data_IF_449594655179
#
_entry.id   IF_449594655179
#
_cell.length_a   1.000
_cell.length_b   1.000
_cell.length_c   1.000
_cell.angle_alpha   90.00
_cell.angle_beta   90.00
_cell.angle_gamma   90.00
#
_symmetry.space_group_name_H-M   'P 1'
#
loop_
_entity.id
_entity.type
_entity.pdbx_description
1 polymer ?
#
# COMPACT_ATOMS: atom_id res chain seq x y z
N UNK A 1 -10.98 -9.95 -4.05
CA UNK A 1 -11.36 -8.36 -4.40
C UNK A 1 -11.21 -8.03 -2.85
N UNK A 2 -9.79 -7.62 -2.86
CA UNK A 2 -9.22 -7.13 -1.61
C UNK A 2 -9.32 -5.78 -1.07
N UNK A 3 -9.77 -4.96 -1.00
CA UNK A 3 -10.36 -3.10 -0.78
C UNK A 3 -8.81 -3.17 0.03
N UNK A 4 -8.59 -1.70 0.31
CA UNK A 4 -7.63 -0.69 1.16
C UNK A 4 -7.26 -1.44 2.79
N UNK A 5 -8.98 -1.78 2.87
CA UNK A 5 -8.65 -2.46 4.64
C UNK A 5 -8.02 -3.68 4.83
N UNK A 6 -8.27 -4.58 3.52
CA UNK A 6 -7.82 -6.05 3.67
C UNK A 6 -5.89 -5.84 3.49
N UNK A 7 -5.42 -4.76 2.79
CA UNK A 7 -4.09 -4.73 2.36
C UNK A 7 -3.70 -4.01 3.86
N UNK A 8 -4.32 -2.98 4.26
CA UNK A 8 -4.09 -2.27 5.42
C UNK A 8 -3.72 -3.47 6.74
N UNK A 9 -4.48 -4.19 6.89
CA UNK A 9 -4.70 -5.66 7.69
C UNK A 9 -3.26 -6.25 7.77
N UNK A 10 -3.35 -6.50 6.33
CA UNK A 10 -1.86 -7.35 5.76
C UNK A 10 -0.73 -6.85 6.44
N UNK A 11 -0.70 -5.38 5.81
CA UNK A 11 0.96 -4.82 6.19
C UNK A 11 1.15 -4.37 7.82
N UNK A 12 0.23 -4.13 8.44
CA UNK A 12 -0.02 -3.78 10.39
C UNK A 12 0.38 -4.97 10.53
N UNK A 13 0.02 -6.13 10.45
CA UNK A 13 0.48 -7.67 10.30
C UNK A 13 2.19 -8.14 10.23
N UNK A 14 2.89 -7.26 9.77
CA UNK A 14 4.23 -7.01 9.51
C UNK A 14 3.98 -8.27 8.43
N UNK A 15 3.34 -8.05 7.14
CA UNK A 15 3.32 -9.25 5.93
C UNK A 15 4.02 -8.42 5.13
N UNK A 16 4.54 -8.91 4.49
CA UNK A 16 4.75 -8.24 2.87
C UNK A 16 3.39 -7.86 1.51
N UNK A 17 3.37 -7.18 1.08
CA UNK A 17 2.80 -6.87 0.11
C UNK A 17 3.30 -7.04 -0.94
N UNK A 18 2.77 -7.82 -1.79
CA UNK A 18 2.82 -8.31 -3.44
C UNK A 18 2.78 -7.11 -4.20
N UNK A 19 3.47 -6.56 -5.54
CA UNK A 19 3.27 -6.00 -6.48
C UNK A 19 2.05 -5.36 -6.74
N UNK A 20 1.59 -6.12 -7.13
CA UNK A 20 -0.27 -6.22 -7.23
C UNK A 20 -0.85 -5.52 -5.83
N UNK A 21 -0.65 -5.81 -5.00
CA UNK A 21 -1.60 -5.22 -4.00
C UNK A 21 -0.80 -4.03 -3.77
N UNK A 22 0.13 -3.18 -3.79
CA UNK A 22 0.57 -2.05 -4.12
C UNK A 22 0.20 -1.36 -4.95
N UNK A 23 0.45 -2.16 -6.40
CA UNK A 23 0.06 -1.07 -7.29
C UNK A 23 -1.41 -0.67 -7.17
N UNK A 24 -2.10 -1.79 -6.73
CA UNK A 24 -3.85 -1.53 -5.76
C UNK A 24 -4.11 -0.57 -5.08
N UNK A 25 -2.77 -0.31 -3.92
CA UNK A 25 -2.97 0.66 -3.09
C UNK A 25 -2.88 2.32 -3.85
N UNK A 26 -1.99 2.10 -4.37
CA UNK A 26 -1.36 3.21 -5.24
C UNK A 26 -2.68 3.98 -6.19
N UNK A 27 -3.61 2.74 -6.91
CA UNK A 27 -4.50 2.99 -7.63
C UNK A 27 -5.66 3.68 -7.47
N UNK A 28 -5.45 3.04 -6.11
CA UNK A 28 -7.25 3.25 -5.17
C UNK A 28 -6.85 4.84 -4.15
N UNK A 29 -5.80 5.03 -4.44
CA UNK A 29 -4.66 6.55 -3.94
C UNK A 29 -5.29 7.27 -4.87
N UNK A 30 -4.56 7.69 -6.24
CA UNK A 30 -5.15 8.13 -7.31
C UNK A 30 -6.00 8.79 -7.68
N UNK A 31 -7.29 7.89 -7.85
CA UNK A 31 -8.43 7.79 -7.79
C UNK A 31 -9.54 8.25 -7.07
N UNK A 32 -8.75 8.47 -5.70
CA UNK A 32 -9.74 9.01 -4.52
C UNK A 32 -10.79 8.38 -4.28
N UNK A 33 -10.35 6.73 -4.13
CA UNK A 33 -11.35 5.86 -3.73
C UNK A 33 -10.52 5.79 -1.98
N UNK A 34 -9.51 5.41 -2.12
CA UNK A 34 -8.96 5.82 -0.48
C UNK A 34 -9.32 6.93 0.25
N UNK A 35 -9.71 6.87 1.26
CA UNK A 35 -10.21 8.24 2.56
C UNK A 35 -8.33 8.59 2.68
N UNK A 36 -7.94 10.01 2.96
CA UNK A 36 -6.89 10.31 3.69
C UNK A 36 -6.79 9.50 5.06
N UNK A 37 -7.67 8.95 5.61
CA UNK A 37 -7.77 8.35 7.03
C UNK A 37 -6.89 7.20 6.38
N UNK A 38 -7.21 6.16 6.02
CA UNK A 38 -7.07 4.65 5.24
C UNK A 38 -5.51 5.21 4.20
N UNK A 39 -4.99 6.03 3.76
CA UNK A 39 -3.79 6.41 3.16
C UNK A 39 -3.05 6.69 4.17
N UNK A 40 -3.06 7.68 5.62
CA UNK A 40 -2.24 7.91 6.42
C UNK A 40 -2.17 6.68 7.75
N UNK A 41 -2.94 5.61 7.48
CA UNK A 41 -3.17 4.43 8.35
C UNK A 41 -2.22 3.35 7.42
N UNK A 42 -1.88 3.29 6.03
CA UNK A 42 -1.35 2.57 5.55
C UNK A 42 0.53 3.15 5.51
N UNK A 43 0.75 4.35 5.33
CA UNK A 43 1.89 4.73 5.79
C UNK A 43 2.36 4.65 6.94
N UNK A 44 1.53 4.70 8.10
CA UNK A 44 1.96 3.99 9.34
C UNK A 44 2.42 2.81 9.37
N UNK A 45 1.50 2.07 8.69
CA UNK A 45 2.43 0.70 8.96
C UNK A 45 3.33 0.15 8.33
N UNK A 46 3.34 1.03 6.85
CA UNK A 46 4.91 1.13 6.23
C UNK A 46 5.73 1.80 7.01
N UNK A 47 5.52 2.69 7.92
CA UNK A 47 6.81 3.14 8.70
C UNK A 47 7.54 2.46 10.14
N UNK A 48 6.03 1.67 10.70
CA UNK A 48 6.20 0.63 12.00
C UNK A 48 7.21 -0.65 11.15
N UNK A 49 6.02 -1.02 10.52
CA UNK A 49 6.96 -2.61 9.82
C UNK A 49 8.57 -2.90 8.77
N UNK A 50 8.26 -1.45 8.14
CA UNK A 50 9.41 -1.16 6.99
C UNK A 50 8.86 -1.81 5.95
N UNK A 51 9.63 -1.33 4.53
CA UNK A 51 9.45 -2.15 3.71
C UNK A 51 10.49 -3.24 2.98
N UNK A 52 10.15 -4.13 2.55
CA UNK A 52 11.55 -4.59 1.94
C UNK A 52 12.00 -4.14 0.22
N UNK A 53 13.01 -4.38 0.00
CA UNK A 53 13.12 -3.82 -1.50
C UNK A 53 12.76 -4.16 -2.55
N UNK A 54 12.25 -5.09 -2.76
CA UNK A 54 10.59 -5.62 -3.30
C UNK A 54 9.64 -4.76 -3.24
N UNK A 55 8.68 -4.69 -2.44
CA UNK A 55 8.15 -3.61 -1.70
C UNK A 55 8.19 -2.22 -2.34
N UNK A 56 9.48 -1.56 -1.97
CA UNK A 56 10.24 -0.45 -2.41
C UNK A 56 10.10 -0.14 -4.40
N UNK A 57 10.53 -1.09 -4.51
CA UNK A 57 10.68 -1.46 -5.83
C UNK A 57 9.13 -0.92 -6.49
N UNK A 58 8.05 -1.80 -6.15
CA UNK A 58 6.85 -1.90 -6.76
C UNK A 58 6.00 -0.72 -6.00
N UNK A 59 6.52 -0.09 -5.08
CA UNK A 59 5.48 1.46 -4.51
C UNK A 59 6.23 2.15 -5.46
N UNK A 60 7.64 2.33 -5.97
CA UNK A 60 8.10 3.39 -6.37
C UNK A 60 7.23 3.33 -8.11
N UNK A 61 7.40 2.32 -8.82
CA UNK A 61 7.24 1.96 -10.19
C UNK A 61 5.80 2.15 -10.32
N UNK A 62 4.35 1.85 -9.43
CA UNK A 62 3.39 2.12 -9.28
C UNK A 62 3.16 3.37 -9.12
N UNK A 63 3.98 4.31 -8.19
CA UNK A 63 3.95 5.84 -8.49
C UNK A 63 4.53 6.61 -9.82
N UNK A 64 4.90 6.05 -10.10
CA UNK A 64 5.39 6.54 -11.32
C UNK A 64 4.55 6.29 -12.87
N UNK A 65 4.03 5.08 -12.38
CA UNK A 65 2.85 4.17 -13.63
C UNK A 65 1.25 5.24 -13.38
N UNK A 66 1.02 5.83 -12.39
CA UNK A 66 0.00 6.49 -11.81
C UNK A 66 -0.91 7.73 -12.60
#
# INVERSE_FOLDING_TARGET
>A
MSGIIELLRKKRSGNELSPEEIAKFVNLTVTGTAEDSQIGAMLMAMFINGLTNEETIALTKSMVDS
#
